data_IF_563367312703
#
_entry.id   IF_563367312703
#
_cell.length_a   1.000
_cell.length_b   1.000
_cell.length_c   1.000
_cell.angle_alpha   90.00
_cell.angle_beta   90.00
_cell.angle_gamma   90.00
#
_symmetry.space_group_name_H-M   'P 1'
#
loop_
_entity.id
_entity.type
_entity.pdbx_description
1 polymer ?
#
# COMPACT_ATOMS: atom_id res chain seq x y z
N UNK A 1 42.85 44.27 5.95
CA UNK A 1 42.44 42.84 5.72
C UNK A 1 42.58 41.91 6.91
N UNK A 2 42.64 42.37 8.33
CA UNK A 2 42.74 41.22 9.60
C UNK A 2 41.23 41.19 9.66
N UNK A 3 40.25 42.17 9.67
CA UNK A 3 38.96 41.90 9.82
C UNK A 3 37.68 40.91 9.48
N UNK A 4 38.23 41.08 8.18
CA UNK A 4 37.27 40.57 6.69
C UNK A 4 37.92 38.86 6.98
N UNK A 5 38.82 38.46 7.40
CA UNK A 5 39.63 37.19 7.88
C UNK A 5 39.29 36.61 8.98
N UNK A 6 39.18 37.62 9.54
CA UNK A 6 38.40 36.45 11.98
C UNK A 6 37.14 36.51 10.91
N UNK A 7 36.03 37.52 10.82
CA UNK A 7 35.08 37.35 10.45
C UNK A 7 34.73 35.97 9.32
N UNK A 8 35.45 35.51 8.72
CA UNK A 8 35.16 34.86 7.58
C UNK A 8 35.50 33.32 8.38
N UNK A 9 36.64 33.15 9.41
CA UNK A 9 36.94 32.19 10.15
C UNK A 9 36.10 31.57 10.96
N UNK A 10 35.06 32.67 11.73
CA UNK A 10 34.14 32.51 12.94
C UNK A 10 32.61 32.20 12.00
N UNK A 11 32.43 32.63 11.02
CA UNK A 11 31.51 32.38 10.29
C UNK A 11 31.78 30.89 9.39
N UNK A 12 32.91 30.29 9.13
CA UNK A 12 33.06 28.86 8.92
C UNK A 12 32.91 28.36 10.05
N UNK A 13 33.82 28.63 11.28
CA UNK A 13 32.92 27.88 12.91
C UNK A 13 32.18 27.67 13.25
N UNK A 14 31.29 28.86 13.06
CA UNK A 14 29.60 28.84 13.01
C UNK A 14 28.65 28.29 12.14
N UNK A 15 29.26 28.17 11.08
CA UNK A 15 28.45 27.17 9.66
C UNK A 15 28.84 25.90 9.79
N UNK A 16 29.99 25.47 10.17
CA UNK A 16 30.35 23.86 10.83
C UNK A 16 29.66 23.34 12.18
N UNK A 17 29.36 24.18 13.03
CA UNK A 17 28.71 24.06 14.43
C UNK A 17 27.04 24.05 14.29
N UNK A 18 26.20 24.79 13.60
CA UNK A 18 25.39 24.70 12.54
C UNK A 18 24.86 23.76 11.36
N UNK A 19 25.92 22.91 10.87
CA UNK A 19 26.08 22.01 10.16
C UNK A 19 25.99 20.75 10.88
N UNK A 20 26.93 20.66 12.36
CA UNK A 20 27.10 19.39 12.72
C UNK A 20 25.62 19.27 13.84
N UNK A 21 24.97 20.70 14.43
CA UNK A 21 23.60 20.44 14.73
C UNK A 21 22.68 19.90 13.93
N UNK A 22 22.31 20.10 12.87
CA UNK A 22 21.44 19.68 11.91
C UNK A 22 21.72 18.35 11.24
N UNK A 23 22.48 17.60 11.27
CA UNK A 23 23.09 16.52 11.13
C UNK A 23 22.91 15.51 12.42
N UNK A 24 23.15 16.36 13.65
CA UNK A 24 22.47 15.38 15.26
C UNK A 24 20.69 15.64 15.27
N UNK A 25 20.06 16.71 14.95
CA UNK A 25 18.74 16.55 14.43
C UNK A 25 18.24 15.42 13.95
N UNK A 26 19.12 15.06 12.70
CA UNK A 26 18.57 14.26 11.92
C UNK A 26 18.70 12.63 12.29
N UNK A 27 20.26 12.51 12.69
CA UNK A 27 20.27 11.37 13.76
C UNK A 27 18.58 11.09 14.97
N UNK A 28 18.99 11.98 15.63
CA UNK A 28 17.26 11.53 16.43
C UNK A 28 16.37 11.64 16.16
N UNK A 29 15.87 12.03 14.63
CA UNK A 29 14.61 11.91 13.67
C UNK A 29 14.92 10.15 13.37
N UNK A 30 15.94 9.38 12.89
CA UNK A 30 15.93 8.35 12.43
C UNK A 30 16.15 7.27 14.14
N UNK A 31 16.53 7.84 14.74
CA UNK A 31 16.50 7.19 16.04
C UNK A 31 15.38 7.45 16.54
N UNK A 32 14.45 7.95 16.62
CA UNK A 32 12.71 8.37 16.80
C UNK A 32 12.14 7.21 15.98
N UNK A 33 12.74 7.07 14.79
CA UNK A 33 11.49 6.50 13.65
C UNK A 33 12.04 4.91 14.26
N UNK A 34 13.23 4.52 14.36
CA UNK A 34 13.55 3.08 14.86
C UNK A 34 13.02 2.83 15.63
N UNK A 35 12.98 3.37 16.91
CA UNK A 35 12.07 2.62 18.26
C UNK A 35 10.99 3.17 18.20
N UNK A 36 10.12 4.10 17.41
CA UNK A 36 8.28 3.74 17.08
C UNK A 36 8.77 1.70 16.37
N UNK A 37 9.25 1.73 15.54
CA UNK A 37 9.17 0.44 14.77
C UNK A 37 9.33 -0.54 15.79
N UNK A 38 10.13 -0.54 17.31
CA UNK A 38 10.52 -1.34 17.82
C UNK A 38 9.66 -1.50 19.10
N UNK A 39 8.70 -0.30 19.05
CA UNK A 39 7.74 -0.32 20.15
C UNK A 39 8.46 0.09 21.14
N UNK A 40 9.71 0.79 21.44
CA UNK A 40 10.34 1.57 22.24
C UNK A 40 9.72 3.49 22.17
N UNK A 41 8.40 3.69 22.53
CA UNK A 41 8.13 4.67 22.49
C UNK A 41 8.09 5.87 23.16
N UNK A 42 8.87 5.30 24.47
CA UNK A 42 9.17 6.75 25.41
C UNK A 42 10.68 7.02 24.61
N UNK A 43 11.36 6.24 24.48
CA UNK A 43 12.68 6.62 23.63
C UNK A 43 12.54 6.94 22.35
N UNK A 44 11.54 6.76 21.61
CA UNK A 44 11.71 7.43 20.45
C UNK A 44 10.84 8.96 20.65
N UNK A 45 9.95 9.16 21.38
CA UNK A 45 9.47 10.64 22.24
C UNK A 45 10.86 11.70 21.93
N UNK A 46 11.23 10.77 23.23
CA UNK A 46 12.55 11.84 23.82
C UNK A 46 13.77 12.01 22.72
N UNK A 47 13.97 10.98 21.67
CA UNK A 47 14.57 11.45 20.62
C UNK A 47 13.97 12.31 19.47
N UNK A 48 12.76 12.41 19.64
CA UNK A 48 11.68 13.21 18.29
C UNK A 48 11.88 14.72 19.21
N UNK A 49 11.56 14.62 20.34
CA UNK A 49 11.66 16.06 21.09
C UNK A 49 13.13 17.08 21.14
N UNK A 50 13.84 15.99 21.35
CA UNK A 50 15.13 16.54 21.08
C UNK A 50 15.95 17.07 19.54
N UNK A 51 15.33 16.30 18.11
CA UNK A 51 15.22 16.78 17.32
C UNK A 51 14.29 17.95 17.32
N UNK A 52 13.14 18.20 17.22
CA UNK A 52 12.42 19.47 17.43
C UNK A 52 12.92 20.22 18.48
N UNK A 53 13.30 20.44 18.97
CA UNK A 53 14.16 21.40 19.82
C UNK A 53 15.10 21.89 19.22
N UNK A 54 16.05 20.99 18.21
CA UNK A 54 17.38 21.29 18.17
C UNK A 54 16.90 22.43 16.49
N UNK A 55 15.99 21.46 15.39
CA UNK A 55 15.06 22.20 14.25
C UNK A 55 15.21 23.76 14.74
N UNK A 56 14.30 23.95 15.60
CA UNK A 56 13.52 25.33 16.29
C UNK A 56 14.66 26.24 16.27
N UNK A 57 15.47 25.80 17.23
CA UNK A 57 17.25 26.52 17.63
C UNK A 57 17.77 26.70 16.68
N UNK A 58 17.77 26.00 15.28
CA UNK A 58 18.09 26.63 13.70
C UNK A 58 17.47 26.89 13.01
N UNK A 59 16.08 27.78 13.78
CA UNK A 59 14.76 28.39 12.49
C UNK A 59 15.36 27.49 11.15
N UNK A 60 15.42 26.12 11.31
CA UNK A 60 14.89 25.01 10.10
C UNK A 60 13.51 24.34 10.09
N UNK A 61 12.83 25.30 9.57
CA UNK A 61 11.28 25.18 9.24
C UNK A 61 10.98 23.48 8.35
N UNK A 62 11.61 23.44 7.41
CA UNK A 62 11.99 22.15 6.71
C UNK A 62 12.33 21.11 7.52
N UNK A 63 12.94 21.35 8.34
CA UNK A 63 13.68 20.05 9.45
C UNK A 63 12.48 19.97 10.74
N UNK A 64 11.95 20.83 10.65
CA UNK A 64 10.77 20.87 11.96
C UNK A 64 9.67 20.30 11.27
N UNK A 65 9.29 20.45 10.60
CA UNK A 65 8.27 19.41 9.40
C UNK A 65 8.63 17.66 9.80
N UNK A 66 9.72 17.66 9.04
CA UNK A 66 10.53 16.31 9.02
C UNK A 66 9.86 15.71 10.23
N UNK A 67 10.86 16.34 11.48
CA UNK A 67 10.42 15.53 12.49
C UNK A 67 9.11 15.65 13.36
N UNK A 68 8.08 16.87 12.53
CA UNK A 68 6.41 16.84 13.08
C UNK A 68 5.72 15.56 12.07
N UNK A 69 6.36 14.90 10.81
CA UNK A 69 5.94 14.01 10.25
C UNK A 69 6.26 12.88 11.27
N UNK A 70 7.63 12.12 11.59
CA UNK A 70 8.12 11.23 12.46
C UNK A 70 7.15 11.20 13.68
N UNK A 71 6.64 12.20 13.77
CA UNK A 71 5.82 12.32 15.73
C UNK A 71 4.83 11.45 15.83
N UNK A 72 4.08 11.94 14.16
CA UNK A 72 3.17 11.43 13.40
C UNK A 72 2.84 10.35 13.28
N UNK A 73 3.68 9.85 12.93
CA UNK A 73 4.15 8.41 12.81
C UNK A 73 4.39 7.64 13.88
N UNK A 74 5.27 7.86 15.28
CA UNK A 74 5.14 7.72 16.78
C UNK A 74 3.75 8.06 16.88
N UNK A 75 2.94 8.79 17.02
CA UNK A 75 1.67 8.96 17.12
C UNK A 75 0.48 7.59 16.65
N UNK A 76 0.90 7.31 15.13
CA UNK A 76 -0.01 6.79 14.62
C UNK A 76 -0.06 5.18 15.16
N UNK A 77 1.48 4.94 15.56
CA UNK A 77 1.56 3.35 16.26
C UNK A 77 1.67 3.42 17.75
N UNK A 78 1.12 4.51 18.59
CA UNK A 78 0.63 4.49 19.60
C UNK A 78 -1.13 4.37 19.64
N UNK A 79 -1.51 4.44 18.80
CA UNK A 79 -3.09 3.99 18.19
C UNK A 79 -3.65 5.51 18.83
N UNK A 80 -3.42 6.77 18.77
CA UNK A 80 -3.59 8.07 19.14
C UNK A 80 -3.81 8.75 17.49
N UNK A 81 -4.33 8.14 16.64
CA UNK A 81 -5.24 8.79 15.40
C UNK A 81 -5.27 9.92 15.28
N UNK A 82 -5.79 11.19 16.11
CA UNK A 82 -6.34 12.20 16.26
C UNK A 82 -5.00 13.19 16.40
N UNK A 83 -4.02 12.90 17.28
CA UNK A 83 -2.81 13.59 17.56
C UNK A 83 -1.78 12.94 16.17
N UNK A 84 -1.70 12.07 15.61
CA UNK A 84 -0.92 11.68 14.53
C UNK A 84 -1.37 12.19 13.56
N UNK A 85 -2.38 12.75 13.18
CA UNK A 85 -3.24 13.47 12.27
C UNK A 85 -3.28 15.22 12.47
N UNK A 86 -2.73 15.62 13.43
CA UNK A 86 -2.65 16.92 13.97
C UNK A 86 -1.24 17.00 13.58
N UNK A 87 -0.36 16.02 13.59
CA UNK A 87 1.49 15.93 13.84
C UNK A 87 1.44 17.08 12.31
N UNK A 88 0.84 15.96 11.57
CA UNK A 88 0.77 15.34 9.84
C UNK A 88 0.22 16.91 9.12
N UNK A 89 -0.86 17.61 9.78
CA UNK A 89 -1.61 18.93 9.41
C UNK A 89 -0.35 19.82 9.83
N UNK A 90 0.00 20.12 10.92
CA UNK A 90 1.13 20.89 11.32
C UNK A 90 2.53 21.06 10.23
N UNK A 91 2.57 20.02 9.74
CA UNK A 91 3.81 19.41 8.96
C UNK A 91 3.32 19.94 7.63
N UNK A 92 2.27 19.93 6.72
CA UNK A 92 2.12 20.19 5.43
C UNK A 92 1.83 21.85 5.77
N UNK A 93 1.41 22.29 6.82
CA UNK A 93 1.06 23.91 7.20
C UNK A 93 2.60 24.30 6.83
N UNK A 94 3.48 23.96 7.67
CA UNK A 94 5.27 24.80 7.40
C UNK A 94 5.73 24.05 5.61
N UNK A 95 5.36 23.09 5.33
CA UNK A 95 5.89 22.70 3.89
C UNK A 95 4.95 23.71 3.42
N UNK A 96 4.06 23.83 3.16
CA UNK A 96 2.92 24.75 2.31
C UNK A 96 3.52 26.63 2.35
N UNK A 97 4.18 26.63 3.37
CA UNK A 97 4.81 28.16 3.56
C UNK A 97 6.85 28.01 3.13
N UNK A 98 7.22 26.73 3.58
CA UNK A 98 8.81 26.76 3.38
C UNK A 98 8.93 25.59 2.37
N UNK A 99 8.57 24.66 2.49
CA UNK A 99 8.89 23.05 1.44
C UNK A 99 8.43 23.21 0.13
N UNK A 100 9.04 22.79 -1.09
CA UNK A 100 9.08 22.66 -1.86
C UNK A 100 7.35 21.94 -2.32
N UNK A 101 7.07 22.27 -3.86
CA UNK A 101 5.69 21.89 -4.33
C UNK A 101 5.73 20.11 -4.04
N UNK A 102 6.74 19.77 -4.46
CA UNK A 102 6.73 18.21 -4.46
C UNK A 102 6.47 17.59 -3.11
N UNK A 103 6.45 18.44 -2.09
CA UNK A 103 7.01 17.72 -0.57
C UNK A 103 5.30 17.98 -0.28
N UNK A 104 4.99 19.32 -0.50
CA UNK A 104 3.50 19.31 0.00
C UNK A 104 2.32 18.78 -0.95
N UNK A 105 2.81 17.73 -1.89
CA UNK A 105 1.86 17.07 -2.91
C UNK A 105 2.29 15.54 -2.54
N UNK A 106 3.52 15.32 -1.84
CA UNK A 106 3.07 14.15 -1.00
C UNK A 106 3.23 14.44 0.25
N UNK A 107 2.85 15.20 0.72
CA UNK A 107 2.06 15.19 2.24
C UNK A 107 0.95 15.12 2.38
N UNK A 108 0.08 16.09 1.31
CA UNK A 108 -1.16 15.48 0.58
C UNK A 108 -1.47 14.33 0.13
N UNK A 109 -1.45 13.95 -0.51
CA UNK A 109 -1.28 12.22 -1.12
C UNK A 109 -1.59 11.39 0.06
N UNK A 110 -0.57 11.59 1.26
CA UNK A 110 -0.50 10.27 2.62
C UNK A 110 -1.38 10.99 3.19
N UNK A 111 -1.89 12.20 3.47
CA UNK A 111 -2.91 12.32 4.02
C UNK A 111 -4.19 12.33 3.72
N UNK A 112 -4.44 12.51 2.24
CA UNK A 112 -5.77 11.58 1.83
C UNK A 112 -5.71 9.81 2.22
N UNK A 113 -4.70 9.27 1.68
CA UNK A 113 -4.77 8.01 1.97
C UNK A 113 -4.96 7.47 3.53
N UNK A 114 -4.82 8.35 4.80
CA UNK A 114 -5.36 8.30 5.98
C UNK A 114 -6.75 8.64 6.57
N UNK A 115 -6.82 9.72 5.59
CA UNK A 115 -8.42 10.05 5.87
C UNK A 115 -9.13 8.89 5.15
N UNK A 116 -8.75 8.55 3.84
CA UNK A 116 -9.56 7.21 3.46
C UNK A 116 -9.79 6.11 3.80
N UNK A 117 -8.71 5.78 4.63
CA UNK A 117 -8.72 4.83 5.49
C UNK A 117 -9.21 4.30 7.15
N UNK A 118 -9.38 5.85 7.35
CA UNK A 118 -10.41 6.55 8.62
C UNK A 118 -11.84 6.70 8.05
N UNK A 119 -11.94 6.47 6.86
CA UNK A 119 -13.56 6.60 6.28
C UNK A 119 -14.14 8.11 6.29
N UNK A 120 -13.35 9.08 6.31
CA UNK A 120 -13.18 10.48 5.77
C UNK A 120 -13.17 10.89 4.49
N UNK A 121 -14.12 10.58 3.90
CA UNK A 121 -13.91 10.35 2.23
C UNK A 121 -13.89 12.07 1.76
N UNK A 122 -14.59 12.78 2.63
CA UNK A 122 -14.60 14.16 1.78
C UNK A 122 -13.09 14.61 2.17
N UNK A 123 -12.55 14.64 3.53
CA UNK A 123 -11.35 14.83 3.41
C UNK A 123 -10.40 14.43 2.66
N UNK A 124 -10.63 12.91 2.72
CA UNK A 124 -9.60 12.41 1.51
C UNK A 124 -9.37 12.93 0.43
N UNK A 125 -10.76 13.06 -0.41
CA UNK A 125 -10.75 13.85 -2.00
C UNK A 125 -10.13 15.26 -1.58
N UNK A 126 -10.50 16.13 -0.51
CA UNK A 126 -9.79 17.56 -1.20
C UNK A 126 -8.55 17.39 -0.87
N UNK A 127 -7.74 16.10 0.21
CA UNK A 127 -6.39 16.07 0.18
C UNK A 127 -5.59 15.65 -1.38
N UNK A 128 -6.47 14.69 -1.83
CA UNK A 128 -5.92 13.90 -3.20
C UNK A 128 -5.79 15.34 -3.88
N UNK A 129 -7.45 15.78 -4.30
CA UNK A 129 -7.65 16.67 -5.69
C UNK A 129 -6.11 17.97 -5.29
N UNK A 130 -6.20 18.23 -4.45
CA UNK A 130 -5.38 19.08 -4.34
C UNK A 130 -3.64 18.85 -4.96
N UNK A 131 -3.90 17.47 -4.35
CA UNK A 131 -1.84 16.70 -4.91
C UNK A 131 -1.60 16.23 -6.27
N UNK A 132 -3.52 16.16 -6.89
CA UNK A 132 -3.34 15.65 -8.17
C UNK A 132 -3.06 16.77 -8.77
N UNK A 133 -3.91 18.02 -8.35
CA UNK A 133 -3.82 19.52 -9.11
C UNK A 133 -1.97 19.83 -9.51
N UNK A 134 -1.29 19.70 -7.94
CA UNK A 134 0.08 19.68 -8.13
C UNK A 134 1.23 18.61 -9.14
N UNK A 135 0.53 17.85 -9.05
CA UNK A 135 1.70 16.94 -9.89
C UNK A 135 0.93 16.92 -11.21
N UNK A 136 0.06 17.46 -11.38
CA UNK A 136 -0.23 17.85 -13.22
C UNK A 136 0.66 19.06 -13.69
N UNK A 137 1.10 20.27 -12.53
CA UNK A 137 1.57 20.81 -12.86
C UNK A 137 2.33 21.23 -12.58
N UNK A 138 3.77 19.91 -12.05
CA UNK A 138 4.62 19.47 -11.84
C UNK A 138 4.92 18.72 -13.16
N UNK A 139 3.96 18.10 -13.90
CA UNK A 139 3.96 17.06 -15.36
C UNK A 139 4.82 16.12 -14.41
N UNK A 140 4.09 15.63 -13.39
CA UNK A 140 4.97 14.12 -12.52
C UNK A 140 3.98 13.15 -12.78
N UNK A 141 4.06 11.86 -14.07
CA UNK A 141 3.16 11.00 -14.38
C UNK A 141 3.37 10.04 -12.84
N UNK A 142 4.19 9.56 -12.60
CA UNK A 142 5.21 9.01 -11.66
C UNK A 142 4.42 8.94 -10.54
N UNK A 143 4.00 9.99 -10.15
CA UNK A 143 2.93 10.78 -8.80
C UNK A 143 1.74 10.99 -8.96
N UNK A 144 1.38 11.61 -9.66
CA UNK A 144 0.00 11.63 -10.75
C UNK A 144 -0.85 10.30 -10.61
N UNK A 145 0.08 9.19 -11.16
CA UNK A 145 -0.89 7.92 -11.32
C UNK A 145 -1.47 7.20 -9.91
N UNK A 146 -0.28 7.13 -8.84
CA UNK A 146 -0.75 6.67 -7.38
C UNK A 146 -1.68 7.40 -6.70
N UNK A 147 -2.04 8.80 -7.16
CA UNK A 147 -2.63 9.96 -6.49
C UNK A 147 -4.29 9.67 -7.01
N UNK A 148 -3.99 9.44 -8.47
CA UNK A 148 -5.70 9.37 -9.27
C UNK A 148 -5.98 8.00 -9.02
N UNK A 149 -5.58 6.82 -8.48
CA UNK A 149 -5.53 5.74 -8.53
C UNK A 149 -6.29 5.99 -6.58
N UNK A 150 -5.99 6.31 -5.81
CA UNK A 150 -5.90 6.82 -4.60
C UNK A 150 -7.54 7.77 -4.30
N UNK A 151 -7.96 8.54 -5.23
CA UNK A 151 -9.14 8.83 -5.85
C UNK A 151 -10.11 8.15 -6.28
N UNK A 152 -9.56 7.14 -7.03
CA UNK A 152 -10.45 6.13 -7.59
C UNK A 152 -11.15 5.23 -6.42
N UNK A 153 -9.75 4.84 -5.45
CA UNK A 153 -10.47 3.61 -4.69
C UNK A 153 -11.61 4.33 -3.41
N UNK A 154 -11.17 6.21 -3.46
CA UNK A 154 -12.48 6.47 -1.91
C UNK A 154 -13.91 6.77 -3.12
N UNK A 155 -13.57 7.21 -4.50
CA UNK A 155 -14.92 7.00 -5.56
C UNK A 155 -15.56 5.67 -4.98
N UNK A 156 -15.13 4.46 -5.56
CA UNK A 156 -15.54 3.10 -5.26
C UNK A 156 -16.08 2.86 -4.11
N UNK A 157 -15.23 3.48 -3.41
CA UNK A 157 -15.83 3.09 -1.45
C UNK A 157 -17.42 4.29 -1.28
N UNK A 158 -17.57 5.15 -2.42
CA UNK A 158 -18.82 5.70 -1.99
C UNK A 158 -19.77 5.45 -3.13
N UNK A 159 -19.67 3.92 -3.84
CA UNK A 159 -20.58 3.79 -4.53
C UNK A 159 -20.75 3.80 -6.11
N UNK A 160 -19.28 5.72 -6.17
CA UNK A 160 -19.44 6.66 -7.74
C UNK A 160 -18.76 5.78 -8.44
N UNK A 161 -19.07 4.25 -9.30
CA UNK A 161 -18.24 3.40 -9.58
C UNK A 161 -17.78 4.02 -11.06
N UNK A 162 -18.88 4.94 -11.52
CA UNK A 162 -18.53 5.58 -13.10
C UNK A 162 -17.13 6.60 -12.79
N UNK A 163 -17.31 7.10 -11.97
CA UNK A 163 -15.68 8.25 -11.28
C UNK A 163 -15.00 7.29 -10.85
N UNK A 164 -15.17 6.23 -10.46
CA UNK A 164 -14.01 5.53 -9.91
C UNK A 164 -13.06 4.46 -11.22
N UNK A 165 -14.18 4.40 -12.16
CA UNK A 165 -13.64 3.41 -13.33
C UNK A 165 -12.79 4.58 -14.71
N UNK A 166 -13.36 5.96 -14.25
CA UNK A 166 -12.71 7.09 -15.04
C UNK A 166 -11.36 7.35 -14.55
N UNK A 167 -10.96 7.58 -13.44
CA UNK A 167 -9.90 7.48 -12.38
C UNK A 167 -8.96 6.61 -12.57
N UNK A 168 -9.63 5.20 -12.77
CA UNK A 168 -8.57 3.80 -12.56
C UNK A 168 -7.79 3.64 -14.45
N UNK A 169 -8.73 3.94 -15.54
CA UNK A 169 -8.64 4.38 -16.40
C UNK A 169 -8.00 5.18 -16.91
N UNK A 170 -7.77 6.38 -16.40
CA UNK A 170 -6.46 7.16 -16.36
C UNK A 170 -5.31 7.07 -15.82
N UNK A 171 -5.28 6.20 -14.41
CA UNK A 171 -4.04 5.91 -13.88
C UNK A 171 -3.64 4.86 -14.69
N UNK A 172 -4.38 3.93 -15.44
CA UNK A 172 -3.57 3.08 -16.14
C UNK A 172 -3.24 3.34 -17.39
N UNK A 173 -3.67 4.37 -18.11
CA UNK A 173 -2.95 5.06 -19.24
C UNK A 173 -1.57 5.70 -19.01
N UNK A 174 -1.98 6.26 -17.66
CA UNK A 174 -0.37 6.98 -17.40
C UNK A 174 0.73 5.85 -17.03
N UNK A 175 0.41 4.65 -16.63
CA UNK A 175 0.95 3.77 -16.38
C UNK A 175 1.73 2.90 -17.87
N UNK A 176 0.84 3.40 -18.69
CA UNK A 176 1.02 2.69 -20.18
C UNK A 176 2.55 3.65 -20.61
N UNK A 177 2.04 5.20 -20.84
CA UNK A 177 2.95 6.02 -21.14
C UNK A 177 4.18 5.91 -20.45
N UNK A 178 4.06 5.55 -19.14
CA UNK A 178 5.22 5.45 -17.93
C UNK A 178 6.34 4.06 -17.98
N UNK A 179 5.86 3.18 -18.65
CA UNK A 179 6.15 1.83 -18.98
C UNK A 179 5.92 0.79 -17.95
N UNK A 180 5.56 1.37 -16.64
CA UNK A 180 4.94 0.24 -15.19
C UNK A 180 3.95 -0.52 -15.32
N UNK A 181 4.54 -1.76 -16.17
CA UNK A 181 4.30 -2.79 -16.32
C UNK A 181 3.70 -3.38 -14.55
N UNK A 182 3.63 -3.34 -13.22
CA UNK A 182 3.44 -3.89 -12.10
C UNK A 182 2.19 -2.44 -12.13
N UNK A 183 2.40 -1.12 -12.10
CA UNK A 183 1.17 -0.44 -11.85
C UNK A 183 -0.34 -0.10 -12.82
N UNK A 184 0.05 -1.19 -14.32
CA UNK A 184 -1.07 -1.40 -15.12
C UNK A 184 -1.61 -2.52 -14.38
N UNK A 185 -1.37 -3.85 -13.92
CA UNK A 185 -2.13 -4.68 -13.07
C UNK A 185 -2.75 -4.23 -12.02
N UNK A 186 -2.17 -3.49 -11.47
CA UNK A 186 -3.14 -3.25 -10.26
C UNK A 186 -4.13 -2.20 -10.44
N UNK A 187 -4.13 -1.14 -11.84
CA UNK A 187 -4.93 -0.71 -12.30
C UNK A 187 -6.55 -1.76 -12.94
N UNK A 188 -5.72 -2.18 -13.93
CA UNK A 188 -6.60 -3.44 -14.42
C UNK A 188 -7.32 -4.18 -13.82
N UNK A 189 -7.26 -4.86 -12.61
CA UNK A 189 -7.16 -5.55 -11.44
C UNK A 189 -8.32 -4.46 -11.10
N UNK A 190 -8.16 -3.14 -10.02
CA UNK A 190 -8.91 -2.67 -10.04
C UNK A 190 -10.31 -2.37 -11.12
N UNK A 191 -10.32 -2.25 -12.16
CA UNK A 191 -11.34 -1.96 -13.24
C UNK A 191 -11.67 -3.40 -13.26
N UNK A 192 -11.16 -4.18 -13.12
CA UNK A 192 -12.17 -5.31 -13.68
C UNK A 192 -13.16 -5.96 -12.10
N UNK A 193 -12.47 -5.34 -10.78
CA UNK A 193 -13.62 -5.62 -9.87
C UNK A 193 -14.72 -4.52 -10.29
N UNK A 194 -14.61 -3.37 -10.73
CA UNK A 194 -15.88 -2.12 -10.95
C UNK A 194 -17.05 -3.04 -12.11
N UNK A 195 -15.89 -3.77 -13.33
CA UNK A 195 -16.78 -4.14 -14.40
C UNK A 195 -17.53 -5.62 -13.67
N UNK A 196 -17.23 -6.26 -12.59
CA UNK A 196 -18.21 -7.24 -11.91
C UNK A 196 -18.92 -6.71 -11.34
N UNK A 197 -19.13 -5.67 -10.66
CA UNK A 197 -19.82 -4.72 -10.00
C UNK A 197 -20.92 -3.90 -10.22
N UNK A 198 -20.70 -3.46 -11.68
CA UNK A 198 -21.75 -3.04 -12.83
C UNK A 198 -22.54 -4.21 -13.05
N UNK A 199 -21.93 -5.11 -12.96
CA UNK A 199 -22.84 -6.65 -14.06
C UNK A 199 -21.79 -7.33 -15.42
N UNK A 200 -20.95 -6.67 -15.79
CA UNK A 200 -20.32 -6.56 -16.81
C UNK A 200 -19.05 -8.05 -17.01
N UNK A 201 -20.27 -9.00 -16.88
CA UNK A 201 -19.37 -10.07 -16.11
C UNK A 201 -18.17 -10.43 -17.03
N UNK A 202 -18.17 -10.46 -18.79
CA UNK A 202 -17.90 -11.18 -19.81
C UNK A 202 -16.20 -10.09 -19.93
N UNK A 203 -16.59 -8.79 -19.78
CA UNK A 203 -15.38 -7.69 -19.55
C UNK A 203 -14.50 -8.23 -18.48
N UNK A 204 -15.20 -8.30 -17.22
CA UNK A 204 -14.61 -8.36 -15.57
C UNK A 204 -13.53 -9.98 -16.30
N UNK A 205 -13.87 -11.00 -16.33
CA UNK A 205 -13.48 -12.55 -16.41
C UNK A 205 -12.24 -11.86 -17.51
N UNK A 206 -12.76 -11.41 -18.72
CA UNK A 206 -11.31 -10.77 -19.88
C UNK A 206 -10.29 -10.45 -18.90
N UNK A 207 -10.67 -9.05 -18.63
CA UNK A 207 -9.37 -8.38 -17.74
C UNK A 207 -8.65 -9.23 -16.70
N UNK A 208 -9.19 -10.18 -15.86
CA UNK A 208 -8.57 -10.90 -15.02
C UNK A 208 -7.71 -11.94 -15.33
N UNK A 209 -8.02 -12.38 -16.71
CA UNK A 209 -7.37 -12.97 -17.34
C UNK A 209 -5.98 -12.42 -17.99
N UNK A 210 -6.42 -11.35 -18.03
CA UNK A 210 -5.08 -10.30 -18.81
C UNK A 210 -4.28 -10.04 -17.61
N UNK A 211 -4.59 -9.84 -16.61
CA UNK A 211 -3.85 -9.48 -15.29
C UNK A 211 -3.14 -11.05 -14.96
N UNK A 212 -3.89 -11.84 -14.48
CA UNK A 212 -2.84 -12.92 -14.04
C UNK A 212 -2.00 -13.08 -15.36
N UNK A 213 -1.73 -13.87 -17.04
CA UNK A 213 -0.92 -13.01 -17.95
C UNK A 213 0.54 -12.24 -17.88
N UNK A 214 -0.38 -11.04 -17.54
CA UNK A 214 0.71 -10.36 -17.57
C UNK A 214 1.70 -10.46 -15.98
N UNK A 215 0.82 -10.69 -15.00
CA UNK A 215 1.79 -10.72 -13.67
C UNK A 215 2.93 -11.75 -14.06
N UNK A 216 2.00 -12.78 -14.38
CA UNK A 216 3.21 -13.85 -15.35
C UNK A 216 4.33 -13.88 -16.03
N UNK A 217 4.44 -12.69 -16.45
CA UNK A 217 5.54 -12.37 -17.74
C UNK A 217 6.07 -11.37 -16.57
N UNK A 218 5.58 -10.47 -15.96
CA UNK A 218 6.53 -9.91 -15.14
C UNK A 218 7.55 -10.62 -14.26
N UNK A 219 6.89 -12.11 -13.47
CA UNK A 219 7.73 -12.80 -13.05
C UNK A 219 7.53 -12.43 -11.35
N UNK A 220 6.54 -11.20 -11.33
CA UNK A 220 5.78 -10.90 -9.77
C UNK A 220 5.20 -12.00 -9.04
N UNK A 221 5.63 -12.89 -8.34
CA UNK A 221 4.72 -14.11 -7.52
C UNK A 221 3.72 -13.69 -7.24
N UNK A 222 3.65 -13.08 -6.03
CA UNK A 222 2.65 -12.70 -5.28
C UNK A 222 1.73 -11.44 -5.70
N UNK A 223 1.87 -11.08 -6.99
CA UNK A 223 0.66 -10.26 -7.94
C UNK A 223 0.16 -11.50 -8.52
N UNK A 224 0.90 -12.45 -9.07
CA UNK A 224 0.54 -13.74 -9.54
C UNK A 224 -0.50 -14.53 -8.89
N UNK A 225 -0.28 -15.04 -7.35
CA UNK A 225 -0.87 -15.70 -6.84
C UNK A 225 -2.73 -14.52 -6.11
N UNK A 226 -2.69 -13.73 -5.76
CA UNK A 226 -3.01 -12.62 -5.55
C UNK A 226 -4.30 -12.80 -7.47
N UNK A 227 -3.88 -12.32 -8.05
CA UNK A 227 -4.45 -12.55 -9.39
C UNK A 227 -5.43 -13.94 -9.49
N UNK A 228 -4.51 -15.03 -9.58
CA UNK A 228 -5.23 -16.08 -9.78
C UNK A 228 -6.23 -16.46 -8.76
N UNK A 229 -6.13 -16.38 -7.68
CA UNK A 229 -6.88 -16.17 -6.21
C UNK A 229 -8.55 -15.46 -6.80
N UNK A 230 -8.00 -14.32 -7.16
CA UNK A 230 -9.50 -13.29 -7.43
C UNK A 230 -10.03 -13.47 -8.77
N UNK A 231 -9.16 -14.43 -9.75
CA UNK A 231 -10.12 -15.16 -10.98
C UNK A 231 -10.61 -16.60 -10.48
N UNK A 232 -10.31 -16.99 -9.69
CA UNK A 232 -10.74 -18.70 -9.26
C UNK A 232 -11.97 -18.31 -8.49
N UNK A 233 -11.99 -17.04 -7.36
CA UNK A 233 -13.19 -16.82 -6.70
C UNK A 233 -14.17 -16.60 -7.57
N UNK A 234 -13.71 -15.58 -9.17
CA UNK A 234 -14.69 -15.34 -9.77
C UNK A 234 -15.41 -15.39 -10.32
N UNK A 235 -14.77 -17.13 -10.80
CA UNK A 235 -15.45 -18.33 -11.66
C UNK A 235 -16.18 -18.72 -10.94
N UNK A 236 -15.81 -19.38 -9.00
CA UNK A 236 -16.68 -19.94 -8.02
C UNK A 236 -18.08 -18.92 -7.91
N UNK A 237 -17.84 -18.02 -8.17
CA UNK A 237 -19.25 -16.90 -8.20
C UNK A 237 -19.84 -17.20 -9.53
N UNK A 238 -19.68 -17.72 -10.26
CA UNK A 238 -20.50 -17.82 -11.88
C UNK A 238 -20.59 -19.19 -11.93
N UNK A 239 -20.34 -20.05 -11.11
CA UNK A 239 -20.55 -21.66 -11.33
C UNK A 239 -20.02 -22.26 -11.55
N UNK A 240 -18.50 -21.77 -11.84
CA UNK A 240 -17.70 -22.46 -13.00
C UNK A 240 -16.54 -23.47 -12.07
N UNK A 241 -16.77 -24.28 -11.25
CA UNK A 241 -15.66 -24.69 -10.50
C UNK A 241 -14.45 -25.94 -11.12
N UNK A 242 -14.77 -26.16 -12.49
CA UNK A 242 -14.10 -26.79 -12.85
C UNK A 242 -12.77 -26.06 -13.58
N UNK A 243 -13.18 -24.55 -13.81
CA UNK A 243 -12.41 -23.66 -14.42
C UNK A 243 -11.62 -23.07 -13.35
N UNK A 244 -12.53 -22.35 -12.46
CA UNK A 244 -11.82 -22.05 -10.99
C UNK A 244 -10.63 -22.83 -10.33
N UNK A 245 -10.50 -24.19 -10.14
CA UNK A 245 -9.59 -25.08 -9.26
C UNK A 245 -8.32 -24.77 -9.48
N UNK A 246 -8.11 -25.01 -11.12
CA UNK A 246 -6.23 -25.02 -11.66
C UNK A 246 -6.07 -23.61 -11.38
N UNK A 247 -6.48 -22.02 -11.04
CA UNK A 247 -6.14 -20.95 -10.96
C UNK A 247 -6.08 -21.06 -9.49
N UNK A 248 -6.66 -21.47 -8.61
CA UNK A 248 -6.54 -21.23 -7.02
C UNK A 248 -5.73 -22.60 -6.51
N UNK A 249 -5.41 -23.58 -7.45
CA UNK A 249 -4.67 -24.47 -7.15
C UNK A 249 -2.80 -23.56 -7.26
N UNK A 250 -2.73 -23.34 -8.72
CA UNK A 250 -1.74 -22.44 -9.17
C UNK A 250 -1.38 -21.26 -7.67
N UNK A 251 -2.62 -20.41 -7.16
CA UNK A 251 -1.84 -19.49 -6.74
C UNK A 251 -1.75 -20.02 -5.23
N UNK A 252 -2.03 -20.80 -4.97
CA UNK A 252 -1.48 -21.91 -3.57
C UNK A 252 -0.47 -22.08 -3.53
N UNK A 253 0.43 -22.71 -4.89
CA UNK A 253 1.52 -23.23 -4.73
C UNK A 253 2.38 -22.30 -4.85
N UNK A 254 2.28 -21.10 -6.02
CA UNK A 254 3.19 -19.92 -5.72
C UNK A 254 3.29 -19.44 -4.56
N UNK A 255 1.85 -18.95 -3.53
CA UNK A 255 2.43 -18.91 -1.91
C UNK A 255 2.97 -19.31 -1.17
N UNK A 256 3.05 -20.99 -1.42
CA UNK A 256 3.41 -21.90 -1.08
C UNK A 256 5.24 -21.81 -0.76
N UNK A 257 5.19 -21.61 -2.50
CA UNK A 257 7.06 -21.10 -2.77
C UNK A 257 7.30 -19.84 -2.34
N UNK A 258 6.57 -19.08 -1.95
CA UNK A 258 7.39 -17.63 -1.04
C UNK A 258 7.60 -17.69 -0.08
N UNK A 259 6.81 -18.84 0.75
CA UNK A 259 6.57 -18.82 2.46
C UNK A 259 5.56 -18.61 2.79
N UNK A 260 4.54 -17.58 2.31
CA UNK A 260 3.52 -17.25 2.58
C UNK A 260 2.38 -18.49 2.81
N UNK A 261 2.36 -19.00 3.66
CA UNK A 261 1.42 -20.24 4.47
C UNK A 261 -0.12 -19.42 4.96
N UNK A 262 0.09 -18.21 5.40
CA UNK A 262 -1.70 -17.60 5.70
C UNK A 262 -2.20 -17.43 4.69
N UNK A 263 -1.59 -16.94 3.11
CA UNK A 263 -2.44 -16.80 2.02
C UNK A 263 -3.12 -17.72 1.78
N UNK A 264 -2.13 -18.76 1.76
CA UNK A 264 -2.63 -20.18 0.95
C UNK A 264 -3.54 -21.06 2.13
N UNK A 265 -3.72 -20.88 3.17
CA UNK A 265 -5.01 -21.29 4.22
C UNK A 265 -6.24 -20.71 3.75
N UNK A 266 -5.90 -19.19 4.03
CA UNK A 266 -6.90 -18.46 3.93
C UNK A 266 -8.07 -18.63 2.38
N UNK A 267 -6.99 -19.02 1.46
CA UNK A 267 -7.84 -19.27 0.26
C UNK A 267 -8.52 -20.85 0.23
N UNK A 268 -8.17 -21.33 0.57
CA UNK A 268 -8.77 -22.59 0.78
C UNK A 268 -10.08 -22.77 2.03
N UNK A 269 -9.93 -21.96 3.23
CA UNK A 269 -10.86 -21.64 4.00
C UNK A 269 -12.09 -20.86 3.74
N UNK A 270 -12.08 -19.98 2.71
CA UNK A 270 -13.00 -19.15 1.58
C UNK A 270 -13.77 -20.25 0.54
N UNK A 271 -12.81 -20.90 0.01
CA UNK A 271 -13.57 -22.08 -0.52
C UNK A 271 -14.37 -22.80 0.07
N UNK A 272 -14.22 -23.18 1.24
CA UNK A 272 -14.65 -23.83 2.09
C UNK A 272 -16.07 -23.18 2.42
N UNK A 273 -16.15 -22.07 2.74
CA UNK A 273 -17.08 -21.47 3.43
C UNK A 273 -18.40 -20.70 2.47
N UNK A 274 -17.55 -20.60 1.11
CA UNK A 274 -18.35 -20.15 -0.13
C UNK A 274 -19.63 -21.03 -0.19
N UNK A 275 -18.68 -22.32 -0.53
CA UNK A 275 -19.47 -23.47 -0.94
C UNK A 275 -20.40 -24.15 -0.25
N UNK A 276 -20.45 -23.97 1.24
CA UNK A 276 -21.54 -24.43 2.06
C UNK A 276 -22.34 -25.39 1.94
N UNK A 277 -21.61 -26.70 1.74
CA UNK A 277 -22.13 -27.88 1.22
C UNK A 277 -20.50 -28.93 1.33
N UNK A 278 -21.09 -29.48 2.33
CA UNK A 278 -19.70 -30.67 2.81
C UNK A 278 -19.21 -31.28 1.31
N UNK A 279 -20.39 -32.19 0.74
CA UNK A 279 -19.99 -32.93 -0.06
C UNK A 279 -19.01 -31.81 -1.69
N UNK A 280 -19.41 -30.87 -1.73
CA UNK A 280 -18.65 -29.94 -2.70
C UNK A 280 -17.14 -29.87 -2.62
N UNK A 281 -17.33 -29.19 -1.39
CA UNK A 281 -15.93 -28.82 -0.24
C UNK A 281 -14.95 -29.86 -0.64
N UNK A 282 -15.45 -31.09 -0.18
CA UNK A 282 -14.73 -32.43 -0.12
C UNK A 282 -14.02 -32.83 -1.34
N UNK A 283 -14.86 -32.42 -2.32
CA UNK A 283 -14.57 -32.76 -3.88
C UNK A 283 -13.70 -31.88 -4.22
N UNK A 284 -13.09 -30.74 -3.82
CA UNK A 284 -12.43 -29.74 -4.33
C UNK A 284 -10.80 -29.74 -3.23
N UNK A 285 -10.87 -30.44 -1.88
CA UNK A 285 -9.70 -30.99 -1.37
C UNK A 285 -9.45 -32.05 -1.74
N UNK A 286 -10.12 -33.13 -1.86
CA UNK A 286 -9.99 -34.32 -2.79
C UNK A 286 -9.03 -34.05 -3.88
N UNK A 287 -9.46 -33.06 -4.80
CA UNK A 287 -9.15 -33.08 -6.24
C UNK A 287 -7.62 -31.92 -5.71
N UNK A 288 -7.46 -30.97 -5.06
CA UNK A 288 -6.29 -30.24 -5.02
C UNK A 288 -5.58 -31.68 -3.94
N UNK A 289 -5.65 -32.80 -2.93
CA UNK A 289 -4.95 -33.36 -2.42
C UNK A 289 -3.87 -34.37 -3.64
N UNK A 290 -4.67 -35.13 -4.48
CA UNK A 290 -4.52 -35.94 -5.59
C UNK A 290 -3.29 -34.35 -6.67
N UNK A 291 -3.53 -33.67 -6.86
CA UNK A 291 -2.93 -33.06 -7.63
C UNK A 291 -1.16 -32.39 -6.74
N UNK A 292 -1.67 -32.13 -5.66
CA UNK A 292 -0.33 -32.26 -4.69
C UNK A 292 0.63 -33.43 -4.33
N UNK A 293 0.14 -34.10 -4.59
CA UNK A 293 0.61 -35.65 -4.58
C UNK A 293 1.30 -35.69 -5.99
N UNK A 294 0.80 -35.28 -7.29
CA UNK A 294 1.07 -35.31 -8.51
C UNK A 294 2.52 -34.54 -8.52
N UNK A 295 2.38 -33.12 -8.15
CA UNK A 295 3.82 -32.38 -7.69
C UNK A 295 4.44 -32.52 -6.52
N UNK A 296 4.54 -33.49 -5.89
CA UNK A 296 5.31 -33.45 -4.84
C UNK A 296 5.17 -33.24 -3.71
N UNK A 297 4.42 -32.03 -3.68
CA UNK A 297 4.26 -31.53 -2.47
C UNK A 297 3.59 -31.97 -1.32
N UNK A 298 4.77 -32.26 -0.79
CA UNK A 298 3.96 -33.30 0.85
C UNK A 298 3.49 -32.46 2.12
N UNK A 299 3.74 -31.06 1.92
CA UNK A 299 3.26 -30.18 2.86
C UNK A 299 1.84 -29.60 2.88
N UNK A 300 1.75 -29.35 1.34
CA UNK A 300 0.58 -29.41 1.07
C UNK A 300 -0.57 -30.74 1.04
N UNK A 301 0.20 -31.27 0.97
CA UNK A 301 -0.76 -32.85 1.09
C UNK A 301 -0.86 -32.97 2.54
N UNK A 302 -0.40 -32.71 3.97
CA UNK A 302 -0.85 -32.88 5.10
C UNK A 302 -1.35 -32.02 5.50
N UNK A 303 -1.57 -30.79 4.85
CA UNK A 303 -2.40 -29.31 5.22
C UNK A 303 -3.72 -30.19 4.43
N UNK A 304 -3.81 -30.36 3.45
CA UNK A 304 -5.01 -30.86 2.66
C UNK A 304 -6.05 -32.10 3.64
N UNK A 305 -4.64 -33.20 3.75
CA UNK A 305 -5.35 -34.01 4.85
C UNK A 305 -5.67 -33.32 6.01
N UNK A 306 -5.57 -33.07 6.63
CA UNK A 306 -5.97 -32.04 8.32
C UNK A 306 -7.26 -31.55 8.03
N UNK A 307 -7.58 -30.92 7.09
CA UNK A 307 -8.59 -30.11 6.53
C UNK A 307 -9.83 -30.47 6.43
N UNK A 308 -9.33 -32.15 5.41
CA UNK A 308 -10.42 -33.12 5.03
C UNK A 308 -11.05 -33.69 6.19
N UNK A 309 -9.77 -34.10 7.23
CA UNK A 309 -10.40 -34.49 8.14
C UNK A 309 -11.00 -33.92 9.18
N UNK A 310 -11.38 -32.53 9.61
CA UNK A 310 -11.87 -31.76 10.09
C UNK A 310 -13.46 -31.81 9.36
N UNK A 311 -13.69 -31.68 7.88
CA UNK A 311 -15.06 -31.99 6.91
C UNK A 311 -15.37 -33.08 7.80
N UNK A 312 -14.68 -34.34 7.57
CA UNK A 312 -15.38 -35.44 7.73
C UNK A 312 -15.94 -35.59 9.18
N UNK A 313 -15.56 -34.94 10.29
CA UNK A 313 -15.77 -34.82 11.74
C UNK A 313 -16.56 -33.80 12.00
N UNK A 314 -17.06 -32.90 11.35
CA UNK A 314 -18.12 -31.68 11.68
C UNK A 314 -19.67 -32.10 11.25
#
# INVERSE_FOLDING_TARGET
>A
MSDSRRLSINLLSLLQSMSHLARLAEVYVRQGDLHTQLGCFSEAERALNQALTIRKALSDAVGESSVLKSMGFLRWHQGRYEEALACKESALAIDRQHGDTMTCATDLTNLGAIFRNLGNHERALACLEEACQLYELMQNPTKLAPTLYNIANVHSKLGDLERALAYYQRTYDIHVQTHNLLGQTFALTSIAHIYWELGKTYDSLRLYKNVVQMTQDIGYGQGLSHALRTLGELLLALNEPREALPYLLESTTVFAELGDHESETEIWEDVYRDLGQHEQALYYYHASLNIRREIGDRRGEGWMLHHLALVYIS
#
